data_IF_515511414736
#
_entry.id   IF_515511414736
#
_cell.length_a   1.000
_cell.length_b   1.000
_cell.length_c   1.000
_cell.angle_alpha   90.00
_cell.angle_beta   90.00
_cell.angle_gamma   90.00
#
_symmetry.space_group_name_H-M   'P 1'
#
loop_
_entity.id
_entity.type
_entity.pdbx_description
1 polymer ?
#
# COMPACT_ATOMS: atom_id res chain seq x y z
N UNK A 1 -13.55 -14.90 -5.46
CA UNK A 1 -14.18 -13.80 -4.28
C UNK A 1 -13.96 -12.33 -4.92
N UNK A 2 -15.00 -11.72 -4.28
CA UNK A 2 -15.10 -10.75 -4.98
C UNK A 2 -14.63 -9.83 -4.01
N UNK A 3 -13.25 -8.99 -4.43
CA UNK A 3 -12.74 -8.19 -4.04
C UNK A 3 -13.39 -6.93 -3.42
N UNK A 4 -13.57 -6.61 -2.29
CA UNK A 4 -14.29 -5.57 -1.37
C UNK A 4 -13.12 -4.20 -1.45
N UNK A 5 -13.31 -3.33 -2.50
CA UNK A 5 -12.25 -1.91 -2.43
C UNK A 5 -13.35 -0.73 -2.51
N UNK A 6 -12.99 -0.10 -1.90
CA UNK A 6 -13.41 1.25 -2.60
C UNK A 6 -14.02 1.70 -3.09
N UNK A 7 -15.27 2.49 -3.49
CA UNK A 7 -16.02 2.28 -5.08
C UNK A 7 -15.37 3.30 -6.31
N UNK A 8 -14.42 4.32 -5.92
CA UNK A 8 -13.73 5.23 -6.62
C UNK A 8 -12.55 4.30 -7.50
N UNK A 9 -11.65 3.80 -6.25
CA UNK A 9 -10.54 2.85 -6.40
C UNK A 9 -11.18 1.32 -7.69
N UNK A 10 -12.32 0.77 -7.05
CA UNK A 10 -12.98 -0.07 -7.95
C UNK A 10 -13.35 0.00 -9.25
N UNK A 11 -13.90 1.38 -9.54
CA UNK A 11 -13.83 1.96 -10.87
C UNK A 11 -12.49 1.78 -12.13
N UNK A 12 -11.83 2.31 -11.40
CA UNK A 12 -10.16 2.94 -11.95
C UNK A 12 -9.49 1.61 -12.00
N UNK A 13 -9.42 0.74 -11.46
CA UNK A 13 -8.99 -0.63 -11.28
C UNK A 13 -9.53 -2.09 -11.94
N UNK A 14 -10.90 -1.46 -11.95
CA UNK A 14 -12.08 -3.04 -12.52
C UNK A 14 -11.39 -4.26 -13.58
N UNK A 15 -10.62 -3.04 -14.13
CA UNK A 15 -10.04 -3.97 -15.26
C UNK A 15 -8.53 -4.98 -15.00
N UNK A 16 -7.83 -4.44 -13.82
CA UNK A 16 -6.88 -5.19 -13.01
C UNK A 16 -8.03 -6.42 -12.19
N UNK A 17 -8.58 -6.38 -12.09
CA UNK A 17 -8.87 -7.31 -10.93
C UNK A 17 -9.88 -8.85 -11.83
N UNK A 18 -9.80 -8.54 -13.30
CA UNK A 18 -9.95 -9.42 -14.84
C UNK A 18 -8.92 -10.10 -14.94
N UNK A 19 -7.49 -9.40 -15.00
CA UNK A 19 -6.36 -9.89 -15.04
C UNK A 19 -5.98 -11.78 -14.39
N UNK A 20 -5.66 -12.21 -14.99
CA UNK A 20 -5.16 -13.58 -14.98
C UNK A 20 -4.21 -13.60 -13.37
N UNK A 21 -3.28 -12.74 -13.81
CA UNK A 21 -2.59 -12.82 -12.65
C UNK A 21 -3.06 -11.99 -11.16
N UNK A 22 -4.33 -11.57 -11.08
CA UNK A 22 -5.08 -11.24 -10.12
C UNK A 22 -5.55 -12.61 -9.55
N UNK A 23 -6.07 -13.09 -10.67
CA UNK A 23 -6.48 -14.39 -9.91
C UNK A 23 -5.88 -15.40 -9.41
N UNK A 24 -4.46 -15.48 -9.83
CA UNK A 24 -3.31 -16.44 -9.14
C UNK A 24 -3.39 -15.47 -7.83
N UNK A 25 -2.64 -14.34 -8.13
CA UNK A 25 -2.45 -13.50 -6.66
C UNK A 25 -3.76 -14.19 -5.61
N UNK A 26 -5.11 -14.03 -6.32
CA UNK A 26 -6.31 -14.03 -4.90
C UNK A 26 -5.88 -15.51 -4.49
N UNK A 27 -6.07 -16.19 -5.21
CA UNK A 27 -5.72 -17.69 -5.21
C UNK A 27 -4.18 -18.02 -4.04
N UNK A 28 -3.20 -17.22 -4.17
CA UNK A 28 -1.95 -17.38 -3.37
C UNK A 28 -1.91 -16.44 -2.13
N UNK A 29 -2.89 -15.77 -1.95
CA UNK A 29 -3.45 -14.85 -0.61
C UNK A 29 -4.34 -16.21 0.38
N UNK A 30 -5.56 -16.89 -0.68
CA UNK A 30 -6.44 -17.47 0.39
C UNK A 30 -5.69 -18.85 1.01
N UNK A 31 -4.39 -19.32 -0.13
CA UNK A 31 -3.51 -20.12 0.03
C UNK A 31 -3.32 -20.09 1.31
N UNK A 32 -2.52 -18.71 1.17
CA UNK A 32 -1.50 -18.56 2.58
C UNK A 32 -2.30 -18.39 3.77
N UNK A 33 -3.27 -17.32 4.08
CA UNK A 33 -3.90 -17.24 5.08
C UNK A 33 -4.67 -18.47 5.20
N UNK A 34 -4.67 -19.30 4.70
CA UNK A 34 -5.00 -21.39 5.18
C UNK A 34 -4.40 -21.88 6.09
N UNK A 35 -2.99 -21.81 5.33
CA UNK A 35 -1.87 -22.42 5.98
C UNK A 35 -1.30 -21.66 7.32
N UNK A 36 -1.81 -20.34 7.72
CA UNK A 36 -1.03 -20.05 9.18
C UNK A 36 -1.39 -18.34 8.73
N UNK A 37 -0.93 -18.04 9.88
CA UNK A 37 -1.24 -16.45 10.20
C UNK A 37 -0.17 -15.40 9.49
N UNK A 38 -1.59 -14.72 8.71
CA UNK A 38 -0.73 -13.31 8.09
C UNK A 38 -1.36 -12.29 8.21
N UNK A 39 -0.53 -11.35 7.41
CA UNK A 39 -1.15 -10.11 8.01
C UNK A 39 -1.21 -9.14 6.64
N UNK A 40 -1.83 -7.64 6.59
CA UNK A 40 -2.94 -7.47 7.61
C UNK A 40 -3.65 -8.61 8.05
N UNK A 41 -4.91 -8.51 8.77
CA UNK A 41 -6.40 -9.09 9.04
C UNK A 41 -6.97 -9.18 7.45
N UNK A 42 -7.69 -10.46 7.04
CA UNK A 42 -8.05 -10.05 5.81
C UNK A 42 -9.36 -9.05 5.37
N UNK A 43 -9.76 -8.34 5.98
CA UNK A 43 -11.05 -7.19 6.07
C UNK A 43 -10.10 -5.97 6.01
N UNK A 44 -8.66 -5.82 6.22
CA UNK A 44 -7.89 -4.86 6.35
C UNK A 44 -6.61 -4.83 4.78
N UNK A 45 -6.89 -5.64 3.93
CA UNK A 45 -5.68 -5.72 3.04
C UNK A 45 -5.94 -4.43 1.95
N UNK A 46 -7.05 -4.08 1.79
CA UNK A 46 -7.08 -2.84 1.23
C UNK A 46 -7.67 -1.58 1.99
N UNK A 47 -7.34 -1.49 3.01
CA UNK A 47 -7.55 -0.90 4.10
C UNK A 47 -7.02 1.03 3.50
N UNK A 48 -6.20 1.36 3.42
CA UNK A 48 -5.40 2.24 2.46
C UNK A 48 -6.11 2.62 1.57
N UNK A 49 -6.71 2.63 0.55
CA UNK A 49 -7.43 2.54 -0.54
C UNK A 49 -9.24 3.46 0.43
N UNK A 50 -9.32 2.50 1.26
CA UNK A 50 -10.54 2.92 2.18
C UNK A 50 -10.53 3.94 3.10
N UNK A 51 -9.51 4.21 3.54
CA UNK A 51 -8.93 5.51 3.43
C UNK A 51 -8.73 6.59 3.09
N UNK A 52 -8.25 6.31 1.76
CA UNK A 52 -8.01 7.81 1.37
C UNK A 52 -8.75 7.27 -0.47
N UNK A 53 -9.87 7.74 -1.08
CA UNK A 53 -10.61 7.25 -1.79
C UNK A 53 -9.39 8.03 -2.90
N UNK A 54 -9.65 7.51 -4.14
CA UNK A 54 -9.46 8.09 -5.76
C UNK A 54 -8.80 9.17 -5.45
N UNK A 55 -10.01 10.26 -6.08
CA UNK A 55 -10.58 11.77 -6.12
C UNK A 55 -9.61 12.23 -4.78
N UNK A 56 -9.77 11.81 -3.66
CA UNK A 56 -8.77 12.44 -2.40
C UNK A 56 -7.33 12.75 -2.47
N UNK A 57 -6.66 11.69 -3.45
CA UNK A 57 -5.63 11.46 -2.94
C UNK A 57 -4.68 12.65 -3.45
N UNK A 58 -4.13 12.94 -2.96
CA UNK A 58 -2.69 14.08 -2.99
C UNK A 58 -1.63 13.73 -2.94
N UNK A 59 -0.88 13.22 -2.10
CA UNK A 59 0.34 12.60 -1.47
C UNK A 59 0.49 10.85 -1.35
N UNK A 60 1.04 10.14 -2.25
CA UNK A 60 1.49 8.77 -2.15
C UNK A 60 2.37 8.87 -1.54
N UNK A 61 2.46 7.71 -0.63
CA UNK A 61 3.79 7.24 0.32
C UNK A 61 3.90 5.80 -0.07
N UNK A 62 4.90 5.14 -0.43
CA UNK A 62 4.82 4.15 -1.12
C UNK A 62 6.05 3.38 0.04
N UNK A 63 5.85 2.74 0.72
CA UNK A 63 6.64 1.24 1.46
C UNK A 63 6.69 0.02 0.91
N UNK A 64 7.50 -0.69 1.42
CA UNK A 64 7.95 -2.29 0.85
C UNK A 64 6.46 -3.24 1.19
N UNK A 65 6.43 -3.64 2.11
CA UNK A 65 5.73 -5.16 2.92
C UNK A 65 4.89 -4.61 3.96
N UNK A 66 3.40 -4.96 4.46
CA UNK A 66 3.47 -4.87 5.97
C UNK A 66 4.42 -5.31 6.98
N UNK A 67 3.90 -4.69 8.06
CA UNK A 67 4.55 -5.27 9.32
C UNK A 67 4.06 -6.70 10.03
N UNK A 68 5.39 -7.97 9.97
CA UNK A 68 5.05 -9.03 9.83
C UNK A 68 4.60 -9.33 11.20
N UNK A 69 4.70 -8.68 12.52
CA UNK A 69 4.79 -9.09 13.75
C UNK A 69 2.83 -8.87 14.06
N UNK A 70 2.53 -9.78 15.26
CA UNK A 70 0.87 -10.09 15.57
C UNK A 70 0.78 -8.23 16.06
N UNK A 71 -0.62 -7.34 15.60
CA UNK A 71 -1.53 -6.80 15.81
C UNK A 71 -0.38 -5.57 14.95
N UNK A 72 -0.20 -5.48 14.35
CA UNK A 72 0.83 -4.47 13.69
C UNK A 72 0.34 -3.70 12.62
N UNK A 73 0.25 -4.71 11.57
CA UNK A 73 -0.35 -4.00 10.33
C UNK A 73 -1.99 -3.72 10.55
N UNK A 74 -2.19 -3.16 9.66
CA UNK A 74 -3.58 -2.39 9.47
C UNK A 74 -3.90 -1.86 8.35
N UNK A 75 -3.17 -2.37 6.80
CA UNK A 75 -3.20 -2.37 5.70
C UNK A 75 -3.10 -1.12 5.26
N UNK A 76 -2.14 0.28 6.14
CA UNK A 76 -1.88 1.22 5.35
C UNK A 76 -0.45 1.15 5.89
N UNK A 77 0.44 1.48 5.31
CA UNK A 77 1.72 1.70 5.26
C UNK A 77 2.50 2.59 6.97
N UNK A 78 3.29 1.83 7.32
CA UNK A 78 4.18 2.25 8.71
C UNK A 78 3.43 2.67 9.72
N UNK A 79 1.69 2.36 9.47
CA UNK A 79 0.77 2.74 10.58
C UNK A 79 0.93 1.27 11.26
N UNK A 80 0.66 1.67 13.06
CA UNK A 80 0.31 0.71 13.58
C UNK A 80 -0.55 1.26 14.64
N UNK A 81 -1.74 -0.01 15.22
CA UNK A 81 -2.85 1.31 16.26
C UNK A 81 -1.92 1.59 17.30
N UNK A 82 -2.12 2.74 17.90
CA UNK A 82 -1.63 3.39 19.63
C UNK A 82 -1.21 2.32 21.08
N UNK A 83 -1.88 1.36 20.66
CA UNK A 83 -1.57 0.37 21.59
C UNK A 83 -0.25 0.16 21.39
N UNK A 84 0.38 0.02 20.41
CA UNK A 84 1.34 -0.98 19.89
C UNK A 84 2.44 -0.28 19.83
N UNK A 85 3.75 -0.60 20.17
CA UNK A 85 4.96 0.13 20.35
C UNK A 85 5.39 0.36 18.89
N UNK A 86 6.11 1.72 18.34
CA UNK A 86 6.24 1.75 17.01
C UNK A 86 7.42 0.97 16.80
N UNK A 87 7.04 0.47 15.63
CA UNK A 87 7.90 -0.34 14.59
C UNK A 87 9.29 0.45 14.62
N UNK A 88 10.91 -0.20 13.82
CA UNK A 88 11.77 1.01 13.46
C UNK A 88 11.69 2.22 12.59
N UNK A 89 10.65 1.79 11.53
CA UNK A 89 10.77 2.80 10.96
C UNK A 89 9.73 3.47 10.51
N UNK A 90 8.74 3.78 11.77
CA UNK A 90 7.92 4.75 11.98
C UNK A 90 8.72 5.03 12.88
N UNK A 91 9.87 4.55 14.13
CA UNK A 91 10.48 5.70 14.91
C UNK A 91 10.85 6.80 14.13
N UNK A 92 11.59 5.96 13.24
CA UNK A 92 12.90 6.90 11.88
C UNK A 92 12.54 8.30 11.61
N UNK A 93 10.54 7.99 11.19
CA UNK A 93 9.71 8.90 10.45
C UNK A 93 9.47 9.98 11.48
N UNK A 94 9.02 9.43 13.15
CA UNK A 94 8.77 10.73 13.72
C UNK A 94 10.36 11.14 14.54
N UNK A 95 11.22 10.64 13.84
CA UNK A 95 12.57 11.25 14.36
C UNK A 95 12.63 12.78 13.34
N UNK A 96 12.70 12.17 12.10
CA UNK A 96 12.77 13.26 11.51
C UNK A 96 11.45 14.38 11.16
N UNK A 97 10.62 14.31 11.51
CA UNK A 97 9.49 15.24 11.96
C UNK A 97 9.44 15.65 13.42
N UNK A 98 10.15 14.92 14.44
CA UNK A 98 10.35 15.95 15.75
C UNK A 98 9.14 15.33 16.95
N UNK A 99 8.16 14.85 16.25
CA UNK A 99 7.23 14.32 17.09
C UNK A 99 6.42 12.82 16.28
N UNK A 100 5.50 11.98 16.88
CA UNK A 100 4.75 11.05 15.87
C UNK A 100 4.03 11.30 15.33
N UNK A 101 3.97 11.22 13.86
CA UNK A 101 2.89 11.91 13.53
C UNK A 101 1.54 10.70 13.44
N UNK A 102 0.31 11.80 13.45
CA UNK A 102 -0.78 10.69 13.51
C UNK A 102 -1.48 10.12 11.57
N UNK A 103 -0.68 8.71 11.44
CA UNK A 103 -0.99 8.79 9.80
C UNK A 103 -2.05 8.36 9.68
N UNK A 104 -3.18 8.47 10.68
CA UNK A 104 -4.84 7.69 10.35
C UNK A 104 -5.28 8.94 9.85
N UNK A 105 -4.64 10.21 10.30
CA UNK A 105 -5.10 11.84 10.11
C UNK A 105 -4.40 12.42 8.61
N UNK A 106 -3.21 11.57 8.68
CA UNK A 106 -2.81 11.94 7.07
C UNK A 106 -3.50 11.07 6.24
N UNK A 107 -3.44 9.83 6.26
CA UNK A 107 -4.68 9.19 5.35
C UNK A 107 -5.83 9.76 5.13
N UNK A 108 -6.64 10.14 6.11
CA UNK A 108 -7.85 11.07 5.85
C UNK A 108 -7.92 12.16 5.05
N UNK A 109 -6.36 13.12 4.82
CA UNK A 109 -6.20 14.21 4.50
C UNK A 109 -6.15 14.17 2.59
N UNK A 110 -5.75 12.80 2.65
CA UNK A 110 -5.77 12.27 1.03
C UNK A 110 -3.95 11.38 0.38
N UNK A 111 -3.55 11.54 1.95
CA UNK A 111 -2.16 10.42 1.77
C UNK A 111 -2.53 9.35 1.43
N UNK A 112 -1.93 8.40 0.71
CA UNK A 112 -2.06 7.08 -0.02
C UNK A 112 -1.18 6.43 1.05
N UNK A 113 -1.43 5.69 2.09
CA UNK A 113 0.16 4.94 2.35
C UNK A 113 -0.63 3.41 1.99
N UNK A 114 0.45 3.38 1.09
CA UNK A 114 0.18 2.09 0.27
C UNK A 114 1.94 1.16 0.38
N UNK A 115 1.72 0.11 0.78
CA UNK A 115 2.88 -0.70 0.28
C UNK A 115 3.02 -1.55 -1.13
N UNK A 116 4.54 -1.78 -1.25
CA UNK A 116 4.54 -2.46 -2.72
C UNK A 116 3.77 -3.98 -2.89
N UNK A 117 3.44 -4.59 -1.64
CA UNK A 117 3.09 -5.79 -0.99
C UNK A 117 2.15 -5.35 0.06
N UNK A 118 0.77 -6.17 -0.48
CA UNK A 118 -0.13 -6.45 0.60
C UNK A 118 -0.45 -7.13 1.59
N UNK A 119 -0.11 -7.67 1.68
CA UNK A 119 -0.27 -8.96 2.76
C UNK A 119 1.39 -9.89 2.97
N UNK A 120 1.62 -10.44 4.24
CA UNK A 120 2.43 -11.10 4.57
C UNK A 120 2.24 -12.17 5.29
N UNK A 121 3.76 -13.52 5.60
CA UNK A 121 3.69 -14.24 6.76
C UNK A 121 3.94 -13.89 7.82
N UNK A 122 3.37 -14.27 8.94
CA UNK A 122 3.66 -14.12 10.18
C UNK A 122 5.13 -14.00 10.23
N UNK A 123 5.76 -13.53 10.84
CA UNK A 123 7.44 -13.23 10.80
C UNK A 123 8.45 -13.49 9.89
N UNK A 124 7.77 -13.28 8.72
CA UNK A 124 8.28 -13.34 7.41
C UNK A 124 8.70 -12.36 6.48
N UNK A 125 8.81 -11.20 6.62
CA UNK A 125 9.30 -10.07 6.06
C UNK A 125 9.68 -10.55 4.57
N UNK A 126 9.01 -9.77 3.76
CA UNK A 126 9.41 -9.72 2.48
C UNK A 126 8.65 -11.12 1.66
N UNK A 127 8.06 -12.13 1.97
CA UNK A 127 7.45 -13.82 1.96
C UNK A 127 6.12 -13.58 1.00
N UNK A 128 5.50 -12.55 1.07
CA UNK A 128 4.89 -12.22 -0.38
C UNK A 128 5.22 -11.53 -1.73
N UNK A 129 6.58 -10.94 -1.82
CA UNK A 129 6.98 -10.29 -2.39
C UNK A 129 6.84 -11.36 -3.90
N UNK A 130 6.75 -10.74 -5.11
CA UNK A 130 6.69 -11.54 -6.10
C UNK A 130 5.66 -12.40 -6.51
N UNK A 131 4.54 -12.19 -6.08
CA UNK A 131 3.30 -13.24 -5.97
C UNK A 131 2.57 -12.20 -6.83
N UNK A 132 2.53 -11.17 -6.94
CA UNK A 132 1.42 -10.43 -7.73
C UNK A 132 1.02 -9.37 -7.54
N UNK A 133 1.34 -9.22 -6.37
CA UNK A 133 0.99 -7.44 -5.44
C UNK A 133 1.62 -6.50 -5.62
N UNK A 134 3.02 -6.07 -6.27
CA UNK A 134 3.64 -5.62 -7.27
C UNK A 134 3.24 -4.66 -8.21
N UNK A 135 2.56 -5.94 -9.00
CA UNK A 135 2.02 -5.54 -10.29
C UNK A 135 0.70 -4.64 -10.18
N UNK A 136 -0.09 -5.27 -9.45
CA UNK A 136 -1.25 -4.28 -8.67
C UNK A 136 -0.92 -2.98 -8.28
N UNK A 137 -0.19 -2.78 -7.53
CA UNK A 137 0.73 -1.63 -6.90
C UNK A 137 0.94 -0.84 -8.37
N UNK A 138 1.76 -1.41 -8.50
CA UNK A 138 1.60 -0.49 -10.11
C UNK A 138 0.65 0.01 -10.90
N UNK A 139 -0.06 -1.05 -11.10
CA UNK A 139 -1.31 -0.09 -11.71
C UNK A 139 -2.38 0.38 -10.87
N UNK A 140 -1.89 0.80 -9.72
CA UNK A 140 -2.77 1.88 -9.07
C UNK A 140 -1.70 3.33 -9.03
N UNK A 141 -0.19 3.18 -8.85
CA UNK A 141 0.42 3.98 -9.15
C UNK A 141 0.41 4.74 -10.45
N UNK A 142 0.26 3.79 -11.64
CA UNK A 142 0.04 4.05 -12.77
C UNK A 142 -1.46 4.92 -13.20
N UNK A 143 -2.66 4.62 -12.64
CA UNK A 143 -3.50 5.14 -13.06
C UNK A 143 -4.12 6.73 -11.82
N UNK A 144 -3.21 6.65 -11.28
CA UNK A 144 -2.86 7.88 -10.03
C UNK A 144 -2.31 8.99 -11.30
N UNK A 145 -0.77 8.38 -12.25
CA UNK A 145 -0.34 9.35 -12.58
C UNK A 145 -0.79 9.84 -13.92
N UNK A 146 -2.09 8.44 -14.54
CA UNK A 146 -2.23 8.94 -15.90
C UNK A 146 -3.33 10.00 -15.49
N UNK A 147 -4.48 9.72 -14.41
CA UNK A 147 -5.85 10.39 -14.35
C UNK A 147 -5.70 11.79 -13.43
N UNK A 148 -4.82 11.30 -12.55
CA UNK A 148 -4.81 12.62 -11.09
C UNK A 148 -3.70 13.80 -11.61
N UNK A 149 -4.04 15.29 -11.45
CA UNK A 149 -2.40 15.96 -12.02
C UNK A 149 -2.34 16.71 -10.17
N UNK A 150 -1.36 16.88 -10.30
CA UNK A 150 -0.90 17.74 -8.90
C UNK A 150 -0.35 16.39 -7.67
N UNK A 151 -0.42 15.32 -8.21
CA UNK A 151 0.07 14.46 -6.90
C UNK A 151 1.84 14.48 -6.62
N UNK A 152 2.03 14.37 -5.34
CA UNK A 152 3.32 14.07 -4.80
C UNK A 152 4.05 12.40 -4.89
N UNK A 153 4.64 11.92 -5.21
CA UNK A 153 4.69 10.41 -4.86
C UNK A 153 6.27 10.24 -4.29
N UNK A 154 6.37 10.34 -2.82
CA UNK A 154 7.30 9.58 -1.84
C UNK A 154 7.64 8.20 -2.14
N UNK A 155 8.65 8.03 -2.15
CA UNK A 155 9.36 6.43 -2.39
C UNK A 155 9.99 6.08 -0.94
N UNK A 156 9.75 5.20 -0.17
CA UNK A 156 10.55 5.48 1.02
C UNK A 156 11.27 3.65 0.81
N UNK A 157 12.00 3.55 1.26
CA UNK A 157 13.07 1.78 1.00
C UNK A 157 13.83 1.48 0.12
N UNK A 158 14.70 0.72 -0.50
CA UNK A 158 14.90 0.46 -1.08
C UNK A 158 14.55 -0.15 -2.31
N UNK A 159 13.88 1.04 -3.10
CA UNK A 159 13.24 0.15 -4.63
C UNK A 159 13.94 0.19 -5.54
N UNK A 160 14.06 -0.73 -5.90
CA UNK A 160 14.71 -1.44 -7.53
C UNK A 160 14.46 -0.68 -8.58
N UNK A 161 15.26 0.27 -9.00
CA UNK A 161 15.48 0.88 -9.75
C UNK A 161 14.50 0.59 -11.53
N UNK A 162 13.57 0.24 -10.85
CA UNK A 162 12.45 -0.06 -11.84
C UNK A 162 11.37 0.88 -12.16
N UNK A 163 10.66 1.43 -11.06
CA UNK A 163 9.91 2.37 -10.51
C UNK A 163 9.84 3.70 -10.86
N UNK A 164 11.07 4.56 -10.84
CA UNK A 164 11.68 5.93 -10.82
C UNK A 164 11.28 6.40 -12.27
N UNK A 165 10.60 5.88 -13.36
CA UNK A 165 11.08 6.05 -14.75
C UNK A 165 9.79 6.76 -15.37
N UNK A 166 8.86 7.16 -15.15
CA UNK A 166 7.28 7.84 -15.21
C UNK A 166 7.10 8.97 -14.94
N UNK A 167 7.83 10.11 -13.95
CA UNK A 167 7.37 11.34 -13.71
C UNK A 167 8.67 12.08 -14.81
N UNK A 168 8.50 12.14 -16.18
CA UNK A 168 8.36 13.01 -16.56
C UNK A 168 7.29 14.73 -16.72
N UNK A 169 8.06 15.91 -15.30
CA UNK A 169 7.26 16.54 -15.62
C UNK A 169 8.19 17.08 -16.87
N UNK A 170 7.04 18.24 -17.72
CA UNK A 170 7.42 18.92 -18.39
C UNK A 170 8.29 19.97 -17.76
N UNK A 171 9.09 20.55 -17.99
CA UNK A 171 9.92 21.30 -17.84
C UNK A 171 9.52 22.80 -18.88
N UNK A 172 8.54 23.92 -18.24
CA UNK A 172 8.43 24.92 -18.55
C UNK A 172 8.92 26.02 -18.51
N UNK A 173 10.13 26.68 -19.73
CA UNK A 173 11.16 27.96 -19.80
C UNK A 173 10.37 29.05 -19.15
#
# INVERSE_FOLDING_TARGET
>A
MKVVIEESWHRELAGEFEEPYFAELAEFVRGAYRRGPCYPPPGLIFNAFAQTPFDAVKVVILGQDPYHEPGQAQGLAFYVPPQVTPPPSLRNIAKELGHMPDLMSWARQGVLLLNATLTVAAHQAGSHQGRGWERFTDAVVRALAERREHLVFILWGTMRSGRGRSSTAPATA
#
